data_IF_385891223740
#
_entry.id   IF_385891223740
#
_cell.length_a   1.000
_cell.length_b   1.000
_cell.length_c   1.000
_cell.angle_alpha   90.00
_cell.angle_beta   90.00
_cell.angle_gamma   90.00
#
_symmetry.space_group_name_H-M   'P 1'
#
loop_
_entity.id
_entity.type
_entity.pdbx_description
1 polymer ?
#
# COMPACT_ATOMS: atom_id res chain seq x y z
N UNK A 1 17.90 5.15 -15.15
CA UNK A 1 17.54 6.57 -13.67
C UNK A 1 17.79 5.55 -12.53
N UNK A 2 18.79 6.54 -11.54
CA UNK A 2 18.81 5.87 -10.15
C UNK A 2 17.24 5.26 -9.22
N UNK A 3 17.21 4.53 -9.08
CA UNK A 3 15.85 4.29 -8.33
C UNK A 3 15.57 5.46 -6.92
N UNK A 4 16.57 5.73 -6.44
CA UNK A 4 16.61 6.60 -5.12
C UNK A 4 16.46 7.67 -5.19
N UNK A 5 16.41 8.06 -6.75
CA UNK A 5 15.63 9.96 -6.70
C UNK A 5 14.40 9.38 -6.51
N UNK A 6 13.51 8.45 -7.51
CA UNK A 6 11.97 8.21 -7.34
C UNK A 6 11.43 7.69 -6.49
N UNK A 7 11.91 7.04 -5.02
CA UNK A 7 11.49 6.95 -3.32
C UNK A 7 11.76 8.43 -2.91
N UNK A 8 12.54 9.12 -3.07
CA UNK A 8 12.72 10.17 -2.51
C UNK A 8 11.32 10.97 -3.35
N UNK A 9 10.91 11.29 -4.20
CA UNK A 9 9.67 11.89 -5.01
C UNK A 9 8.21 11.43 -4.65
N UNK A 10 8.59 9.92 -4.52
CA UNK A 10 7.03 9.09 -4.10
C UNK A 10 6.81 9.45 -2.69
N UNK A 11 8.13 9.31 -1.73
CA UNK A 11 8.13 9.38 -0.16
C UNK A 11 7.68 10.96 0.07
N UNK A 12 7.91 12.37 -0.47
CA UNK A 12 7.62 13.33 -0.70
C UNK A 12 5.84 13.34 -0.91
N UNK A 13 5.02 12.32 -1.75
CA UNK A 13 3.65 11.67 -1.40
C UNK A 13 2.71 11.29 -0.76
N UNK A 14 3.46 11.09 0.41
CA UNK A 14 3.08 10.19 1.63
C UNK A 14 1.45 10.82 2.23
N UNK A 15 1.28 12.04 2.19
CA UNK A 15 -0.12 12.22 2.58
C UNK A 15 -1.39 12.65 1.08
N UNK A 16 -0.99 12.14 -0.06
CA UNK A 16 -1.72 11.97 -1.26
C UNK A 16 -2.04 10.33 -1.81
N UNK A 17 -2.90 9.50 -1.07
CA UNK A 17 -3.35 8.38 -1.43
C UNK A 17 -3.81 8.12 -3.19
N UNK A 18 -4.45 9.55 -3.82
CA UNK A 18 -4.41 9.44 -5.26
C UNK A 18 -3.32 9.83 -5.81
N UNK A 19 -2.06 10.19 -5.91
CA UNK A 19 -1.08 10.21 -6.31
C UNK A 19 -0.38 8.95 -6.66
N UNK A 20 0.06 8.70 -5.12
CA UNK A 20 0.58 7.21 -4.48
C UNK A 20 -0.22 6.22 -5.60
N UNK A 21 -1.48 5.89 -5.74
CA UNK A 21 -2.21 4.99 -6.47
C UNK A 21 -2.24 5.09 -8.08
N UNK A 22 -1.42 6.18 -8.47
CA UNK A 22 -1.29 6.24 -9.96
C UNK A 22 0.33 6.38 -9.74
N UNK A 23 1.09 6.43 -9.00
CA UNK A 23 2.55 5.73 -8.81
C UNK A 23 2.83 4.63 -8.84
N UNK A 24 2.14 3.83 -8.12
CA UNK A 24 1.94 2.37 -8.11
C UNK A 24 1.62 1.92 -9.86
N UNK A 25 1.16 2.24 -10.57
CA UNK A 25 0.87 1.76 -11.74
C UNK A 25 1.62 2.25 -12.88
N UNK A 26 2.45 3.20 -12.62
CA UNK A 26 3.60 3.52 -13.49
C UNK A 26 4.54 2.58 -13.77
N UNK A 27 5.26 1.75 -12.99
CA UNK A 27 5.87 1.01 -13.22
C UNK A 27 6.45 -0.15 -11.87
N UNK A 28 7.29 -1.16 -11.90
CA UNK A 28 7.37 -2.17 -11.25
C UNK A 28 8.54 -1.80 -10.41
N UNK A 29 9.21 -0.73 -10.48
CA UNK A 29 10.58 0.06 -9.66
C UNK A 29 9.51 0.96 -8.62
N UNK A 30 8.78 1.49 -8.53
CA UNK A 30 7.60 2.27 -8.11
C UNK A 30 6.68 1.60 -7.04
N UNK A 31 6.70 0.54 -7.17
CA UNK A 31 5.93 -0.67 -6.73
C UNK A 31 6.24 -0.66 -5.29
N UNK A 32 7.23 -0.66 -4.53
CA UNK A 32 7.62 -0.94 -3.56
C UNK A 32 7.60 0.71 -2.33
N UNK A 33 7.90 1.42 -2.85
CA UNK A 33 7.80 3.27 -2.33
C UNK A 33 6.41 3.38 -2.05
N UNK A 34 5.80 3.21 -3.44
CA UNK A 34 4.42 3.75 -3.63
C UNK A 34 3.36 3.22 -2.43
N UNK A 35 3.81 1.35 -2.29
CA UNK A 35 2.51 0.18 -1.35
C UNK A 35 3.47 0.64 -0.14
N UNK A 36 4.34 0.92 0.42
CA UNK A 36 4.54 1.63 1.58
C UNK A 36 3.60 2.33 2.29
N UNK A 37 3.56 3.28 1.48
CA UNK A 37 2.48 4.77 2.13
C UNK A 37 1.39 4.41 1.77
N UNK A 38 1.03 3.71 1.00
CA UNK A 38 -0.29 3.18 0.85
C UNK A 38 -1.18 1.97 1.82
N UNK A 39 -0.07 1.02 2.07
CA UNK A 39 -0.34 0.38 2.87
C UNK A 39 -0.40 0.32 4.31
N UNK A 40 0.80 1.42 4.60
CA UNK A 40 1.30 1.34 5.94
C UNK A 40 0.04 1.86 7.07
N UNK A 41 -0.81 1.90 7.08
CA UNK A 41 -2.17 2.29 7.47
C UNK A 41 -3.45 1.84 6.75
N UNK A 42 -3.92 0.71 6.99
CA UNK A 42 -5.23 0.41 6.47
C UNK A 42 -6.15 0.79 7.83
N UNK A 43 -7.34 1.41 7.34
CA UNK A 43 -8.70 1.72 7.97
C UNK A 43 -9.21 0.76 7.39
N UNK A 44 -9.75 -0.14 8.36
CA UNK A 44 -11.09 -1.30 8.02
C UNK A 44 -12.20 -0.50 8.30
N UNK A 45 -13.48 -0.59 7.60
CA UNK A 45 -14.52 -0.51 8.23
C UNK A 45 -15.69 -1.86 8.47
N UNK A 46 -15.68 -2.13 9.62
CA UNK A 46 -16.40 -3.16 9.84
C UNK A 46 -18.23 -3.88 9.07
N UNK A 47 -18.46 -2.14 8.25
CA UNK A 47 -19.82 -2.62 7.59
C UNK A 47 -19.64 -3.03 6.09
N UNK A 48 -18.31 -2.91 5.82
CA UNK A 48 -18.30 -2.95 4.64
C UNK A 48 -18.16 -5.10 4.08
N UNK A 49 -19.41 -5.84 3.58
CA UNK A 49 -18.95 -7.52 3.13
C UNK A 49 -17.47 -7.94 2.80
N UNK A 50 -16.90 -6.74 2.14
CA UNK A 50 -15.15 -7.04 2.00
C UNK A 50 -14.62 -7.30 3.21
N UNK A 51 -15.08 -6.86 3.84
CA UNK A 51 -14.36 -7.25 5.69
C UNK A 51 -13.76 -8.80 6.07
N UNK A 52 -14.31 -9.45 5.60
CA UNK A 52 -14.35 -10.80 5.81
C UNK A 52 -12.96 -11.26 4.61
N UNK A 53 -13.51 -10.91 3.07
CA UNK A 53 -12.28 -11.40 2.15
C UNK A 53 -11.08 -10.48 2.51
N UNK A 54 -10.68 -9.52 3.03
CA UNK A 54 -9.79 -8.71 3.20
C UNK A 54 -8.92 -9.21 4.83
N UNK A 55 -9.60 -9.55 5.51
CA UNK A 55 -9.34 -10.48 6.83
C UNK A 55 -8.32 -12.04 5.80
N UNK A 56 -9.03 -13.11 5.44
CA UNK A 56 -8.57 -13.75 4.52
C UNK A 56 -7.63 -13.46 3.48
N UNK A 57 -7.15 -12.33 2.69
CA UNK A 57 -6.57 -12.39 2.09
C UNK A 57 -5.56 -12.08 2.46
N UNK A 58 -5.32 -11.30 3.95
CA UNK A 58 -4.06 -11.39 5.01
C UNK A 58 -3.89 -12.49 5.62
N UNK A 59 -4.52 -13.71 5.85
CA UNK A 59 -4.62 -14.68 6.50
C UNK A 59 -3.37 -15.56 5.17
N UNK A 60 -3.86 -15.48 4.14
CA UNK A 60 -3.02 -15.89 3.16
C UNK A 60 -1.59 -16.39 2.88
N UNK A 61 -0.55 -16.88 3.11
CA UNK A 61 0.30 -17.29 2.84
C UNK A 61 1.12 -16.77 2.00
N UNK A 62 0.47 -16.27 0.63
CA UNK A 62 1.05 -15.44 -0.54
C UNK A 62 0.54 -14.28 -0.50
N UNK A 63 0.18 -13.60 0.66
CA UNK A 63 -0.23 -12.24 0.66
C UNK A 63 1.15 -11.37 0.64
N UNK A 64 0.89 -10.85 -0.61
CA UNK A 64 2.16 -9.33 -0.16
C UNK A 64 2.12 -8.06 -0.12
N UNK A 65 0.63 -8.56 0.21
CA UNK A 65 0.34 -6.74 1.66
C UNK A 65 1.14 -6.86 2.70
N UNK A 66 0.70 -8.06 3.42
CA UNK A 66 0.94 -8.45 5.15
C UNK A 66 2.25 -7.81 5.28
N UNK A 67 3.58 -7.90 4.54
CA UNK A 67 4.68 -6.94 4.72
C UNK A 67 5.13 -5.90 4.50
N UNK A 68 4.03 -5.27 4.15
CA UNK A 68 4.05 -3.66 3.87
C UNK A 68 3.07 -3.17 4.91
N UNK A 69 2.30 -3.88 5.56
CA UNK A 69 1.08 -3.06 6.73
C UNK A 69 1.93 -3.11 7.95
N UNK A 70 2.18 -1.52 8.58
CA UNK A 70 2.52 -1.21 9.38
C UNK A 70 1.48 -1.30 10.84
N UNK A 71 0.16 -0.64 10.23
CA UNK A 71 -0.90 -0.47 11.20
C UNK A 71 -2.28 -0.28 10.57
N UNK A 72 -2.94 -1.55 11.22
CA UNK A 72 -4.49 -1.94 11.12
C UNK A 72 -5.23 -0.83 12.12
N UNK A 73 -5.96 -0.07 11.42
CA UNK A 73 -7.16 0.99 12.24
C UNK A 73 -8.45 -0.17 11.66
N UNK A 74 -9.12 -0.36 12.79
CA UNK A 74 -10.81 -1.02 12.53
C UNK A 74 -12.07 0.29 13.27
#
# INVERSE_FOLDING_TARGET
FPPELFDRFIDFLHHDKQALKVCSLVCRTWIPASRFHLLGCITVRPISPSFYSMGELLDSSFCTLFKNVRKITI
#
